data_IF_571884016091
#
_entry.id   IF_571884016091
#
_cell.length_a   1.000
_cell.length_b   1.000
_cell.length_c   1.000
_cell.angle_alpha   90.00
_cell.angle_beta   90.00
_cell.angle_gamma   90.00
#
_symmetry.space_group_name_H-M   'P 1'
#
loop_
_entity.id
_entity.type
_entity.pdbx_description
1 polymer ?
#
# COMPACT_ATOMS: atom_id res chain seq x y z
N UNK A 1 -5.18 1.32 12.04
CA UNK A 1 -5.44 -0.01 12.14
C UNK A 1 -4.17 -0.53 12.62
N UNK A 2 -3.62 -1.33 12.40
CA UNK A 2 -1.75 -2.59 12.53
C UNK A 2 -1.51 -2.95 11.95
N UNK A 3 -0.55 -2.84 11.10
CA UNK A 3 -0.04 -4.04 9.89
C UNK A 3 1.09 -4.16 10.01
N UNK A 4 1.27 -5.73 9.78
CA UNK A 4 2.58 -6.38 9.75
C UNK A 4 3.77 -6.01 8.35
N UNK A 5 4.60 -5.22 8.71
CA UNK A 5 5.43 -5.60 7.08
C UNK A 5 6.50 -6.33 7.81
N UNK A 6 7.32 -6.48 6.20
CA UNK A 6 8.45 -7.23 6.15
C UNK A 6 9.68 -6.07 5.61
N UNK A 7 10.47 -6.44 6.33
CA UNK A 7 11.81 -5.13 5.65
C UNK A 7 12.96 -6.26 5.51
N UNK A 8 13.86 -5.86 4.01
CA UNK A 8 14.57 -6.85 3.53
C UNK A 8 15.79 -5.76 2.89
N UNK A 9 17.00 -6.07 3.66
CA UNK A 9 18.06 -5.36 3.61
C UNK A 9 18.55 -5.60 2.21
N UNK A 10 19.16 -4.37 1.47
CA UNK A 10 19.40 -4.32 -0.07
C UNK A 10 20.88 -4.74 0.13
N UNK A 11 21.63 -5.19 -0.82
CA UNK A 11 23.24 -5.22 -0.83
C UNK A 11 24.14 -4.05 -1.35
N UNK A 12 22.84 -3.13 -1.70
CA UNK A 12 23.89 -2.01 -2.23
C UNK A 12 23.44 -0.71 -1.08
N UNK A 13 22.81 -1.45 -0.09
CA UNK A 13 22.20 -0.31 1.23
C UNK A 13 21.05 -0.09 1.06
N UNK A 14 20.48 0.65 2.49
CA UNK A 14 19.34 0.62 2.44
C UNK A 14 18.18 -0.56 2.81
N UNK A 15 16.98 -0.25 2.11
CA UNK A 15 15.54 -1.64 2.95
C UNK A 15 14.91 -1.43 1.89
N UNK A 16 14.34 -2.45 1.55
CA UNK A 16 12.96 -2.31 0.80
C UNK A 16 12.33 -3.12 1.81
N UNK A 17 10.46 -2.49 2.13
CA UNK A 17 9.49 -2.68 2.66
C UNK A 17 8.14 -2.93 1.88
N UNK A 18 7.96 -4.27 2.90
CA UNK A 18 6.28 -3.79 2.28
C UNK A 18 5.48 -5.04 3.19
N UNK A 19 3.88 -4.82 3.11
CA UNK A 19 2.50 -5.36 4.33
C UNK A 19 1.85 -6.65 3.44
N UNK A 20 2.40 -8.02 3.48
CA UNK A 20 1.80 -9.11 3.14
C UNK A 20 0.30 -8.80 2.95
N UNK A 21 -0.34 -8.13 3.85
CA UNK A 21 -2.02 -7.94 3.81
C UNK A 21 -2.49 -7.08 2.94
N UNK A 22 -1.63 -5.83 2.32
CA UNK A 22 -1.47 -5.39 1.02
C UNK A 22 -0.87 -5.43 -0.13
N UNK A 23 -1.49 -6.46 -0.97
CA UNK A 23 -1.02 -7.06 -1.70
C UNK A 23 -0.68 -5.80 -2.83
N UNK A 24 0.67 -5.46 -3.38
CA UNK A 24 1.30 -4.81 -4.16
C UNK A 24 1.55 -3.26 -3.40
N UNK A 25 1.39 -2.99 -2.07
CA UNK A 25 2.04 -2.22 -1.29
C UNK A 25 3.41 -2.19 -0.81
N UNK A 26 4.51 -1.93 -1.53
CA UNK A 26 5.88 -2.23 -1.71
C UNK A 26 6.46 -0.51 -1.71
N UNK A 27 7.34 -0.42 -0.73
CA UNK A 27 8.35 1.08 -0.63
C UNK A 27 9.67 0.46 -0.49
N UNK A 28 10.39 1.45 -0.04
CA UNK A 28 12.37 1.89 0.11
C UNK A 28 12.48 3.04 0.80
N UNK A 29 13.68 2.75 1.54
CA UNK A 29 13.76 4.06 1.87
C UNK A 29 16.14 3.80 2.25
N UNK A 30 16.86 4.71 2.63
CA UNK A 30 18.02 4.43 3.24
C UNK A 30 18.54 4.03 4.29
N UNK A 31 17.28 4.30 5.23
CA UNK A 31 17.64 3.87 6.32
C UNK A 31 16.18 2.86 6.83
N UNK A 32 16.22 2.11 7.71
CA UNK A 32 15.03 1.50 8.61
C UNK A 32 13.93 2.85 8.51
N UNK A 33 14.16 4.14 9.17
CA UNK A 33 13.26 4.42 9.65
C UNK A 33 12.62 5.09 8.08
N UNK A 34 13.30 5.26 7.50
CA UNK A 34 12.93 6.06 6.43
C UNK A 34 12.01 5.23 5.25
N UNK A 35 12.44 4.16 5.65
CA UNK A 35 11.38 3.09 4.95
C UNK A 35 10.30 2.57 5.65
N UNK A 36 10.16 2.79 6.53
CA UNK A 36 9.23 2.84 7.56
C UNK A 36 8.15 3.67 7.20
N UNK A 37 8.60 4.91 7.42
CA UNK A 37 7.87 5.96 6.79
C UNK A 37 7.00 6.02 5.76
N UNK A 38 8.05 5.70 4.71
CA UNK A 38 7.54 5.53 3.38
C UNK A 38 6.76 5.05 2.80
N UNK A 39 6.69 3.59 3.51
CA UNK A 39 5.51 2.03 3.58
C UNK A 39 4.20 3.19 3.94
N UNK A 40 4.23 3.88 5.15
CA UNK A 40 3.41 4.49 6.05
C UNK A 40 2.37 5.03 5.05
N UNK A 41 2.91 5.86 4.33
CA UNK A 41 2.47 6.68 2.90
C UNK A 41 1.92 5.87 2.01
N UNK A 42 2.58 4.75 1.56
CA UNK A 42 2.12 3.89 0.71
C UNK A 42 0.73 3.03 1.44
N UNK A 43 0.60 2.66 2.26
CA UNK A 43 -0.71 2.33 2.85
C UNK A 43 -1.62 3.38 3.57
N UNK A 44 -1.49 4.33 3.38
CA UNK A 44 -3.11 5.51 3.66
C UNK A 44 -2.79 5.53 2.00
N UNK A 45 -2.11 5.67 0.91
CA UNK A 45 -2.40 5.72 -0.25
C UNK A 45 -3.58 4.74 -0.57
N UNK A 46 -2.96 3.19 -0.15
CA UNK A 46 -3.38 1.93 -1.06
C UNK A 46 -5.04 2.55 -0.25
N UNK A 47 -5.52 2.55 0.91
CA UNK A 47 -6.43 2.51 1.66
C UNK A 47 -7.25 3.82 1.27
N UNK A 48 -6.98 4.88 0.35
CA UNK A 48 -7.57 5.69 -0.41
C UNK A 48 -8.66 5.40 -0.95
N UNK A 49 -10.31 5.88 -0.96
CA UNK A 49 -11.18 5.20 -1.85
C UNK A 49 -10.60 5.73 -2.99
N UNK A 50 -11.19 5.29 -3.68
CA UNK A 50 -10.73 6.05 -5.35
C UNK A 50 -11.73 6.65 -6.15
N UNK A 51 -12.29 7.79 -5.76
CA UNK A 51 -13.64 8.18 -6.02
C UNK A 51 -14.08 8.51 -7.69
N UNK A 52 -12.58 8.48 -8.62
CA UNK A 52 -12.94 8.89 -9.63
C UNK A 52 -12.60 7.61 -10.80
N UNK A 53 -12.39 6.52 -10.35
CA UNK A 53 -11.96 5.58 -11.73
C UNK A 53 -12.77 4.29 -11.81
N UNK A 54 -14.15 4.57 -11.27
CA UNK A 54 -15.44 3.74 -11.70
C UNK A 54 -15.67 4.21 -13.36
N UNK A 55 -15.42 3.54 -14.32
CA UNK A 55 -15.73 3.92 -15.91
C UNK A 55 -16.96 3.16 -15.54
N UNK A 56 -18.10 4.20 -15.37
CA UNK A 56 -19.60 3.42 -15.65
C UNK A 56 -20.35 3.36 -16.94
N UNK A 57 -19.76 2.17 -17.39
CA UNK A 57 -20.62 1.89 -18.48
C UNK A 57 -21.77 1.96 -17.85
N UNK A 58 -22.98 2.41 -18.72
CA UNK A 58 -24.33 2.76 -18.30
C UNK A 58 -25.21 1.65 -17.57
N UNK A 59 -25.03 0.41 -18.03
CA UNK A 59 -25.08 -0.82 -17.54
C UNK A 59 -24.87 -1.66 -16.18
N UNK A 60 -23.72 -0.80 -15.69
CA UNK A 60 -23.27 -0.98 -14.59
C UNK A 60 -23.94 -1.31 -13.16
N UNK A 61 -23.64 -1.93 -12.49
CA UNK A 61 -24.67 -1.43 -11.23
C UNK A 61 -23.34 -1.62 -9.87
N UNK A 62 -23.30 -0.82 -9.05
CA UNK A 62 -21.96 -0.47 -8.10
C UNK A 62 -22.97 -0.61 -7.01
N UNK A 63 -22.76 -2.00 -6.13
CA UNK A 63 -23.05 -2.08 -4.63
C UNK A 63 -22.12 -2.32 -3.72
N UNK A 64 -22.30 -1.70 -2.67
CA UNK A 64 -21.47 -2.32 -1.24
C UNK A 64 -21.96 -3.12 -0.46
N UNK A 65 -20.75 -4.15 0.11
CA UNK A 65 -20.56 -5.58 0.51
C UNK A 65 -20.01 -5.38 1.95
N UNK A 66 -20.39 -5.66 2.93
CA UNK A 66 -19.71 -5.47 3.83
C UNK A 66 -19.77 -6.90 4.49
N UNK A 67 -18.36 -7.45 4.91
CA UNK A 67 -17.79 -8.61 4.90
C UNK A 67 -18.16 -9.61 6.72
#
# INVERSE_FOLDING_TARGET
>A
MVFKVVLEASDEGGYTVYAPSLPGCISEGNTKDDALKNIQEAIELYLEPVEDDWIQDEKSLVQEIEL
#
